data_IF_016006337370
#
_entry.id   IF_016006337370
#
_cell.length_a   1.000
_cell.length_b   1.000
_cell.length_c   1.000
_cell.angle_alpha   90.00
_cell.angle_beta   90.00
_cell.angle_gamma   90.00
#
_symmetry.space_group_name_H-M   'P 1'
#
loop_
_entity.id
_entity.type
_entity.pdbx_description
1 polymer ?
#
# COMPACT_ATOMS: atom_id res chain seq x y z
N UNK A 1 49.20 -55.99 1.04
CA UNK A 1 48.76 -54.57 0.44
C UNK A 1 48.79 -53.78 2.13
N UNK A 2 49.25 -53.12 2.81
CA UNK A 2 49.05 -52.66 3.92
C UNK A 2 47.62 -51.07 3.91
N UNK A 3 46.77 -51.46 4.37
CA UNK A 3 46.22 -49.83 4.88
C UNK A 3 46.61 -49.74 5.73
N UNK A 4 47.59 -48.69 5.56
CA UNK A 4 47.35 -47.07 6.33
C UNK A 4 46.31 -46.81 6.88
N UNK A 5 45.83 -46.96 7.89
CA UNK A 5 44.42 -46.47 8.34
C UNK A 5 45.15 -45.09 9.52
N UNK A 6 44.85 -44.09 8.84
CA UNK A 6 45.06 -42.70 9.47
C UNK A 6 44.01 -42.48 10.76
N UNK A 7 45.04 -42.49 11.55
CA UNK A 7 44.01 -42.59 13.07
C UNK A 7 44.04 -40.70 13.45
N UNK A 8 42.97 -40.12 12.92
CA UNK A 8 42.91 -38.76 13.19
C UNK A 8 43.34 -38.01 14.52
N UNK A 9 43.67 -37.72 14.74
CA UNK A 9 44.25 -37.03 16.30
C UNK A 9 43.15 -36.13 16.64
N UNK A 10 43.32 -36.50 17.94
CA UNK A 10 41.84 -35.79 18.52
C UNK A 10 41.79 -34.33 18.44
N UNK A 11 42.98 -33.98 18.11
CA UNK A 11 43.45 -31.87 18.06
C UNK A 11 42.93 -31.64 16.89
N UNK A 12 42.52 -32.55 15.79
CA UNK A 12 42.66 -32.33 14.45
C UNK A 12 41.38 -31.72 14.29
N UNK A 13 40.23 -32.98 15.23
CA UNK A 13 38.97 -33.01 14.80
C UNK A 13 38.39 -32.07 16.19
N UNK A 14 38.87 -31.34 16.78
CA UNK A 14 38.50 -30.51 17.72
C UNK A 14 38.78 -28.86 16.98
N UNK A 15 39.96 -28.78 16.17
CA UNK A 15 39.78 -27.52 15.53
C UNK A 15 39.01 -27.50 14.88
N UNK A 16 38.86 -28.87 13.59
CA UNK A 16 37.75 -29.06 12.53
C UNK A 16 36.37 -28.56 13.12
N UNK A 17 35.58 -28.85 14.16
CA UNK A 17 34.64 -28.78 14.76
C UNK A 17 34.70 -27.35 14.88
N UNK A 18 35.69 -26.36 16.19
CA UNK A 18 35.92 -24.99 16.09
C UNK A 18 36.03 -24.31 15.08
N UNK A 19 36.00 -24.43 13.80
CA UNK A 19 36.13 -23.93 12.42
C UNK A 19 35.00 -23.68 11.74
N UNK A 20 34.14 -25.03 12.08
CA UNK A 20 32.65 -25.73 11.49
C UNK A 20 31.76 -24.30 12.04
N UNK A 21 32.25 -24.64 13.21
CA UNK A 21 30.88 -23.78 14.13
C UNK A 21 31.51 -22.26 13.36
N UNK A 22 32.50 -21.63 13.39
CA UNK A 22 32.74 -20.27 13.19
C UNK A 22 32.01 -20.28 11.78
N UNK A 23 32.42 -20.68 10.86
CA UNK A 23 31.79 -20.65 9.41
C UNK A 23 29.96 -20.85 9.18
N UNK A 24 29.29 -21.74 10.58
CA UNK A 24 28.00 -22.13 10.21
C UNK A 24 27.50 -20.41 11.09
N UNK A 25 28.38 -20.09 12.14
CA UNK A 25 27.45 -18.94 12.23
C UNK A 25 27.52 -17.55 11.69
N UNK A 26 28.58 -17.30 10.91
CA UNK A 26 28.82 -16.56 9.77
C UNK A 26 27.80 -16.65 8.58
N UNK A 27 27.12 -17.90 8.00
CA UNK A 27 26.55 -18.06 7.10
C UNK A 27 25.12 -18.55 7.86
N UNK A 28 25.00 -18.48 8.90
CA UNK A 28 23.74 -18.33 9.52
C UNK A 28 22.92 -16.82 9.78
N UNK A 29 24.08 -15.77 10.20
CA UNK A 29 24.00 -14.61 10.17
C UNK A 29 23.53 -14.11 8.86
N UNK A 30 24.36 -14.43 7.80
CA UNK A 30 24.08 -14.01 6.66
C UNK A 30 22.50 -14.36 6.02
N UNK A 31 22.23 -15.48 6.20
CA UNK A 31 20.80 -16.20 5.75
C UNK A 31 19.80 -15.54 6.74
N UNK A 32 19.54 -14.89 7.59
CA UNK A 32 19.06 -14.68 8.39
C UNK A 32 18.81 -12.81 8.16
N UNK A 33 19.86 -12.23 7.61
CA UNK A 33 20.02 -11.05 6.96
C UNK A 33 19.34 -10.72 5.58
N UNK A 34 19.51 -11.80 4.54
CA UNK A 34 19.15 -12.12 3.42
C UNK A 34 17.15 -12.20 3.69
N UNK A 35 16.87 -13.27 4.03
CA UNK A 35 15.41 -13.42 4.88
C UNK A 35 14.82 -12.01 4.75
N UNK A 36 15.26 -11.47 6.40
CA UNK A 36 15.00 -10.10 6.23
C UNK A 36 14.49 -9.41 5.75
N UNK A 37 15.70 -9.04 4.72
CA UNK A 37 15.68 -8.30 3.76
C UNK A 37 14.86 -8.79 2.65
N UNK A 38 14.65 -9.72 1.97
CA UNK A 38 13.20 -10.83 1.34
C UNK A 38 12.17 -9.94 2.03
N UNK A 39 11.42 -10.06 3.07
CA UNK A 39 10.82 -9.87 3.50
C UNK A 39 10.08 -8.43 3.43
N UNK A 40 11.61 -7.18 3.67
CA UNK A 40 11.24 -5.71 3.28
C UNK A 40 10.40 -5.62 1.87
N UNK A 41 11.39 -6.53 0.53
CA UNK A 41 11.42 -5.96 -0.47
C UNK A 41 9.87 -6.88 -0.52
N UNK A 42 9.20 -7.82 -0.29
CA UNK A 42 8.17 -8.30 -0.89
C UNK A 42 6.98 -7.32 -0.40
N UNK A 43 6.94 -6.85 0.56
CA UNK A 43 5.90 -6.01 1.58
C UNK A 43 5.91 -4.62 0.75
N UNK A 44 7.20 -4.27 -0.02
CA UNK A 44 6.98 -2.93 -0.71
C UNK A 44 6.47 -3.43 -2.08
N UNK A 45 7.35 -4.23 -2.50
CA UNK A 45 6.43 -4.81 -3.90
C UNK A 45 4.83 -4.77 -3.66
N UNK A 46 4.12 -5.37 -2.86
CA UNK A 46 2.76 -5.53 -2.47
C UNK A 46 2.22 -4.22 -2.52
N UNK A 47 2.76 -3.06 -1.93
CA UNK A 47 2.46 -2.08 -1.36
C UNK A 47 2.24 -1.17 -2.54
N UNK A 48 3.73 -1.25 -3.57
CA UNK A 48 3.14 -0.50 -5.25
C UNK A 48 2.17 -0.96 -5.81
N UNK A 49 2.76 -2.39 -6.40
CA UNK A 49 1.30 -3.00 -7.11
C UNK A 49 0.10 -2.95 -6.35
N UNK A 50 -0.68 -2.71 -4.79
CA UNK A 50 -1.68 -2.46 -4.42
C UNK A 50 -2.11 -1.10 -5.05
N UNK A 51 -1.09 -0.14 -4.76
CA UNK A 51 -1.02 1.17 -4.77
C UNK A 51 -1.26 1.58 -6.67
N UNK A 52 -1.10 0.90 -7.83
CA UNK A 52 -0.99 1.18 -8.66
C UNK A 52 -2.85 0.36 -9.44
N UNK A 53 -2.80 -0.81 -8.65
CA UNK A 53 -4.31 -0.95 -9.33
C UNK A 53 -5.00 -0.21 -8.75
N UNK A 54 -4.97 0.62 -7.05
CA UNK A 54 -6.30 1.56 -6.95
C UNK A 54 -6.07 3.04 -7.60
N UNK A 55 -5.03 2.89 -8.15
CA UNK A 55 -4.98 4.30 -9.46
C UNK A 55 -5.44 4.13 -10.72
N UNK A 56 -5.14 2.89 -10.62
CA UNK A 56 -5.83 2.76 -12.42
C UNK A 56 -7.02 2.17 -12.23
N UNK A 57 -7.80 1.51 -11.89
CA UNK A 57 -9.59 1.25 -11.12
C UNK A 57 -9.68 2.87 -10.99
N UNK A 58 -9.61 3.66 -10.33
CA UNK A 58 -9.86 5.24 -9.84
C UNK A 58 -9.74 5.80 -11.47
N UNK A 59 -8.91 5.68 -11.83
CA UNK A 59 -8.32 6.48 -13.08
C UNK A 59 -9.48 6.16 -14.44
N UNK A 60 -9.34 4.81 -14.38
CA UNK A 60 -10.56 4.23 -15.56
C UNK A 60 -11.63 4.63 -15.16
N UNK A 61 -12.21 4.31 -13.66
CA UNK A 61 -13.73 5.17 -13.62
C UNK A 61 -13.75 6.66 -13.92
N UNK A 62 -12.52 8.11 -13.42
CA UNK A 62 -13.23 8.62 -13.36
C UNK A 62 -13.14 9.42 -15.16
N UNK A 63 -12.29 8.31 -15.92
CA UNK A 63 -12.11 8.64 -17.54
C UNK A 63 -13.77 8.07 -17.65
N UNK A 64 -14.13 7.21 -17.74
CA UNK A 64 -15.68 6.58 -17.73
C UNK A 64 -16.81 8.03 -17.48
N UNK A 65 -17.02 8.83 -16.59
CA UNK A 65 -17.59 9.69 -15.84
C UNK A 65 -18.08 10.55 -16.33
N UNK A 66 -19.61 11.13 -16.18
CA UNK A 66 -19.95 12.24 -16.99
C UNK A 66 -19.17 13.33 -16.01
N UNK A 67 -18.29 14.43 -16.88
CA UNK A 67 -17.94 15.59 -16.47
C UNK A 67 -18.25 16.21 -15.90
N UNK A 68 -19.79 16.69 -15.68
CA UNK A 68 -20.28 17.68 -15.20
C UNK A 68 -20.94 17.17 -13.76
N UNK A 69 -20.56 15.62 -13.58
CA UNK A 69 -21.17 15.14 -12.41
C UNK A 69 -20.22 14.93 -11.31
N UNK A 70 -18.82 15.22 -11.88
CA UNK A 70 -17.49 14.77 -10.70
C UNK A 70 -17.60 15.98 -9.69
N UNK A 71 -17.62 15.53 -8.56
CA UNK A 71 -17.56 16.65 -7.23
C UNK A 71 -16.33 15.87 -6.19
N UNK A 72 -15.54 16.81 -5.60
CA UNK A 72 -14.68 16.60 -4.61
C UNK A 72 -15.54 17.52 -3.28
N UNK A 73 -16.22 16.61 -2.11
CA UNK A 73 -16.63 17.03 -1.10
C UNK A 73 -15.86 16.53 0.18
N UNK A 74 -15.61 17.45 1.16
CA UNK A 74 -15.31 17.07 2.61
C UNK A 74 -16.45 15.88 3.11
N UNK A 75 -15.67 15.51 4.46
CA UNK A 75 -16.56 14.73 5.26
C UNK A 75 -17.52 15.84 6.20
N UNK A 76 -18.89 15.26 6.48
CA UNK A 76 -19.66 15.80 7.57
C UNK A 76 -18.55 14.86 8.91
N UNK A 77 -18.83 15.32 9.94
CA UNK A 77 -18.66 16.77 10.14
C UNK A 77 -17.56 17.76 9.64
N UNK A 78 -17.54 18.92 9.18
CA UNK A 78 -16.55 19.51 8.68
C UNK A 78 -15.40 19.93 9.04
N UNK A 79 -14.73 19.47 10.50
CA UNK A 79 -13.74 19.17 11.17
C UNK A 79 -13.05 18.51 10.95
N UNK A 80 -13.35 17.38 9.99
CA UNK A 80 -13.31 16.10 9.21
C UNK A 80 -12.14 16.27 8.01
N UNK A 81 -10.59 16.39 8.77
CA UNK A 81 -9.60 16.57 7.15
C UNK A 81 -10.18 15.96 6.44
N UNK A 82 -10.38 15.61 5.39
CA UNK A 82 -9.91 14.97 3.96
C UNK A 82 -11.08 14.92 2.82
N UNK A 83 -10.77 14.75 1.73
CA UNK A 83 -11.79 14.12 0.24
C UNK A 83 -11.93 13.30 -0.10
N UNK A 84 -13.57 13.15 -0.44
CA UNK A 84 -14.38 11.95 -1.09
C UNK A 84 -14.45 12.68 -2.31
N UNK A 85 -14.63 11.70 -3.53
CA UNK A 85 -15.10 11.90 -4.73
C UNK A 85 -16.28 11.21 -5.36
N UNK A 86 -16.76 11.71 -5.64
CA UNK A 86 -18.54 11.26 -6.07
C UNK A 86 -18.28 11.57 -7.85
N UNK A 87 -18.79 10.99 -8.56
CA UNK A 87 -19.37 10.89 -9.94
C UNK A 87 -21.09 10.35 -10.33
N UNK A 88 -20.93 10.17 -11.21
CA UNK A 88 -21.86 9.31 -12.25
C UNK A 88 -21.30 8.49 -13.39
N UNK A 89 -21.38 7.28 -13.54
CA UNK A 89 -20.37 6.65 -14.66
C UNK A 89 -21.63 6.96 -15.77
N UNK A 90 -21.41 6.39 -16.71
CA UNK A 90 -21.43 6.08 -18.19
C UNK A 90 -23.08 5.65 -18.18
N UNK A 91 -22.94 4.18 -17.02
CA UNK A 91 -24.38 3.41 -17.19
C UNK A 91 -25.06 4.35 -16.12
N UNK A 92 -24.82 5.22 -15.57
CA UNK A 92 -26.12 6.47 -14.87
C UNK A 92 -26.23 5.89 -13.25
N UNK A 93 -25.23 4.80 -12.99
CA UNK A 93 -24.35 4.71 -11.37
C UNK A 93 -23.98 5.45 -10.94
N UNK A 94 -24.17 6.34 -9.39
CA UNK A 94 -23.25 6.73 -8.69
C UNK A 94 -22.25 6.34 -7.89
N UNK A 95 -20.59 6.51 -7.74
CA UNK A 95 -20.15 5.62 -7.31
C UNK A 95 -19.19 6.97 -6.26
N UNK A 96 -18.83 6.81 -5.34
CA UNK A 96 -18.15 7.67 -4.48
C UNK A 96 -16.62 6.38 -4.22
N UNK A 97 -15.56 7.55 -4.43
CA UNK A 97 -14.27 7.05 -3.30
C UNK A 97 -13.61 7.45 -2.31
N UNK A 98 -13.32 7.41 -0.99
CA UNK A 98 -12.78 7.98 -0.34
C UNK A 98 -12.15 7.04 1.20
N UNK A 99 -11.39 7.43 1.96
CA UNK A 99 -11.39 6.86 2.83
C UNK A 99 -11.96 6.42 3.57
N UNK A 100 -11.81 5.13 4.50
CA UNK A 100 -12.92 4.79 5.13
C UNK A 100 -12.64 5.30 6.71
N UNK A 101 -13.42 5.20 7.27
CA UNK A 101 -13.70 6.26 8.82
C UNK A 101 -14.44 5.06 9.54
N UNK A 102 -13.75 4.87 10.86
CA UNK A 102 -15.09 4.53 11.94
C UNK A 102 -15.10 5.70 13.12
N UNK A 103 -16.58 6.19 13.11
CA UNK A 103 -16.39 7.31 13.69
C UNK A 103 -15.76 8.53 13.16
N UNK A 104 -15.11 9.37 14.00
CA UNK A 104 -14.59 10.45 13.43
C UNK A 104 -13.33 10.77 12.53
N UNK A 105 -12.61 9.66 12.85
CA UNK A 105 -11.33 8.99 12.39
C UNK A 105 -10.86 8.60 11.03
N UNK A 106 -9.99 8.88 10.31
CA UNK A 106 -9.86 8.06 9.08
C UNK A 106 -9.18 6.82 9.43
N UNK A 107 -9.18 5.46 8.85
CA UNK A 107 -8.98 4.33 9.02
C UNK A 107 -7.45 4.28 7.33
N UNK A 108 -6.61 3.10 7.85
CA UNK A 108 -5.76 2.88 6.80
C UNK A 108 -6.65 2.52 5.21
N UNK A 109 -7.71 2.25 4.88
CA UNK A 109 -8.48 1.90 3.82
C UNK A 109 -8.75 2.53 3.31
N UNK A 110 -8.45 2.30 1.80
CA UNK A 110 -9.73 3.33 0.83
C UNK A 110 -10.25 2.79 0.44
N UNK A 111 -11.80 2.95 -0.21
CA UNK A 111 -12.71 2.61 -0.27
C UNK A 111 -13.22 2.92 -1.53
N UNK A 112 -14.52 1.78 -1.89
CA UNK A 112 -15.51 2.63 -3.32
C UNK A 112 -16.87 2.11 -2.69
N UNK A 113 -17.53 2.82 -2.84
CA UNK A 113 -19.24 2.72 -2.81
C UNK A 113 -19.83 3.02 -4.10
N UNK A 114 -21.00 2.14 -4.39
CA UNK A 114 -22.05 2.40 -5.14
C UNK A 114 -23.17 3.33 -4.33
N UNK A 115 -23.95 4.17 -5.02
CA UNK A 115 -25.34 4.22 -4.64
C UNK A 115 -26.42 2.93 -4.80
N UNK A 116 -27.27 2.69 -4.11
CA UNK A 116 -28.28 1.74 -4.35
C UNK A 116 -29.49 2.20 -3.53
N UNK A 117 -30.00 2.84 -5.06
CA UNK A 117 -31.64 3.59 -4.46
C UNK A 117 -30.53 4.59 -3.44
N UNK A 118 -31.82 4.98 -2.33
CA UNK A 118 -31.69 5.95 -1.42
C UNK A 118 -30.10 6.11 -0.52
N UNK A 119 -29.57 4.93 -0.36
CA UNK A 119 -28.26 4.52 0.28
C UNK A 119 -27.21 4.34 -0.62
N UNK A 120 -26.00 4.40 0.18
CA UNK A 120 -24.68 4.06 0.06
C UNK A 120 -24.83 2.62 -0.05
N UNK A 121 -24.37 1.76 -1.21
CA UNK A 121 -24.28 0.28 -0.76
C UNK A 121 -23.34 -0.27 0.22
N UNK A 122 -22.42 -1.36 -0.17
CA UNK A 122 -21.58 -1.74 0.68
C UNK A 122 -20.12 -1.68 0.08
N UNK A 123 -19.09 -1.10 0.92
CA UNK A 123 -17.95 -0.88 0.79
C UNK A 123 -17.03 -2.18 0.42
N UNK A 124 -16.62 -1.74 -1.06
CA UNK A 124 -15.23 -2.50 -1.51
C UNK A 124 -14.51 -1.83 -1.01
N UNK A 125 -13.06 -2.61 -1.35
CA UNK A 125 -11.60 -2.05 -0.11
C UNK A 125 -11.08 -2.48 -1.16
N UNK A 126 -10.14 -1.12 -1.44
CA UNK A 126 -9.41 -1.18 -2.70
C UNK A 126 -8.05 -1.34 -2.02
N UNK A 127 -7.41 -0.52 -0.72
CA UNK A 127 -5.74 -0.37 -0.31
C UNK A 127 -6.72 -0.71 0.82
N UNK A 128 -5.51 -1.44 1.62
CA UNK A 128 -5.30 -1.34 3.29
C UNK A 128 -4.24 -0.46 3.64
N UNK A 129 -3.14 -0.22 2.81
CA UNK A 129 -2.14 0.56 3.48
C UNK A 129 -1.80 2.16 3.57
N UNK A 130 -3.20 2.85 3.37
CA UNK A 130 -3.56 4.23 3.15
C UNK A 130 -3.34 5.11 4.05
N UNK A 131 -2.26 6.03 4.00
CA UNK A 131 -1.96 6.73 5.41
C UNK A 131 -2.41 8.30 4.66
N UNK A 132 -2.24 9.45 5.60
CA UNK A 132 -2.36 10.65 5.36
C UNK A 132 -1.18 11.16 4.49
N UNK A 133 -1.82 12.06 3.19
CA UNK A 133 -0.43 12.60 2.34
C UNK A 133 0.11 13.79 3.16
N UNK A 134 1.34 13.76 3.01
CA UNK A 134 1.96 15.16 3.78
C UNK A 134 1.66 15.93 3.21
N UNK A 135 1.91 16.96 3.75
CA UNK A 135 0.92 18.22 3.72
C UNK A 135 -0.52 18.64 4.09
N UNK A 136 -1.37 17.98 3.55
CA UNK A 136 -2.67 18.33 3.28
C UNK A 136 -3.13 16.16 3.15
N UNK A 137 -4.08 15.79 4.38
CA UNK A 137 -4.74 14.64 4.03
C UNK A 137 -5.92 13.79 2.58
N UNK A 138 -6.24 15.47 2.11
CA UNK A 138 -6.43 14.97 0.94
C UNK A 138 -6.46 13.99 -0.08
N UNK A 139 -7.07 13.17 -0.23
CA UNK A 139 -6.38 11.88 -1.18
C UNK A 139 -6.90 12.57 -2.63
N UNK A 140 -8.20 13.54 -3.13
CA UNK A 140 -8.67 13.85 -4.17
C UNK A 140 -8.83 15.70 -4.26
N UNK A 141 -8.31 15.81 -4.96
CA UNK A 141 -8.25 17.38 -5.58
C UNK A 141 -9.01 17.09 -6.71
N UNK A 142 -10.18 18.47 -6.97
CA UNK A 142 -10.69 18.51 -8.11
C UNK A 142 -10.63 20.30 -8.83
N UNK A 143 -9.75 20.74 -10.01
CA UNK A 143 -9.42 21.70 -10.40
C UNK A 143 -10.31 21.62 -12.24
N UNK A 144 -11.40 22.44 -11.85
CA UNK A 144 -11.76 22.79 -13.51
C UNK A 144 -11.83 21.07 -14.24
N UNK A 145 -12.84 20.37 -13.46
CA UNK A 145 -12.52 18.98 -14.34
C UNK A 145 -11.60 18.44 -14.70
N UNK A 146 -10.18 18.71 -13.85
CA UNK A 146 -8.76 18.10 -14.16
C UNK A 146 -8.96 17.55 -12.16
N UNK A 147 -8.79 16.08 -12.02
CA UNK A 147 -9.07 15.52 -11.07
C UNK A 147 -7.64 15.11 -10.69
N UNK A 148 -6.88 15.20 -9.81
CA UNK A 148 -5.49 14.57 -9.18
C UNK A 148 -5.96 13.70 -7.85
N UNK A 149 -5.54 12.33 -7.99
CA UNK A 149 -5.57 11.61 -6.77
C UNK A 149 -3.76 11.51 -6.30
N UNK A 150 -3.72 12.00 -5.35
CA UNK A 150 -2.59 11.24 -4.34
C UNK A 150 -2.99 10.39 -3.62
N UNK A 151 -2.15 9.58 -3.29
CA UNK A 151 -2.15 8.63 -2.52
C UNK A 151 -0.85 8.24 -2.30
N UNK A 152 -0.82 8.00 -0.20
CA UNK A 152 0.43 7.73 0.51
C UNK A 152 0.16 6.12 0.85
N UNK A 153 0.94 5.09 1.08
CA UNK A 153 0.81 3.92 1.24
C UNK A 153 1.94 3.75 2.19
N UNK A 154 1.53 3.32 3.13
CA UNK A 154 2.88 2.73 3.89
C UNK A 154 2.64 1.15 4.38
N UNK A 155 3.60 0.15 4.08
CA UNK A 155 3.28 -1.09 4.56
C UNK A 155 2.77 -1.86 5.63
N UNK A 156 3.33 -0.76 6.73
CA UNK A 156 2.83 -1.07 8.09
C UNK A 156 2.11 0.37 8.63
N UNK A 157 0.82 0.98 8.17
CA UNK A 157 0.25 1.78 8.22
C UNK A 157 0.07 2.44 9.86
N UNK A 158 -0.33 1.44 10.54
CA UNK A 158 -0.44 1.97 12.10
C UNK A 158 0.61 1.90 12.59
N UNK A 159 1.76 2.03 12.05
CA UNK A 159 3.04 2.25 12.82
C UNK A 159 3.97 3.54 12.46
N UNK A 160 4.41 4.41 13.35
CA UNK A 160 5.21 5.50 12.35
C UNK A 160 5.90 5.17 11.48
N UNK A 161 6.24 6.49 10.93
CA UNK A 161 7.09 6.52 9.97
C UNK A 161 8.78 5.65 10.09
N UNK A 162 9.58 5.05 9.79
CA UNK A 162 10.71 4.66 10.17
C UNK A 162 11.84 3.98 8.99
N UNK A 163 12.57 3.38 9.67
CA UNK A 163 13.58 2.63 8.87
C UNK A 163 13.20 1.03 8.79
N UNK A 164 12.40 0.90 7.53
CA UNK A 164 11.65 -0.47 6.60
C UNK A 164 9.93 -0.33 6.42
N UNK A 165 9.88 1.42 7.07
CA UNK A 165 8.43 1.59 7.38
C UNK A 165 8.03 2.73 6.67
N UNK A 166 9.05 3.30 5.41
CA UNK A 166 8.73 4.52 4.63
C UNK A 166 7.14 4.55 3.89
N UNK A 167 6.89 5.91 3.78
CA UNK A 167 5.46 6.01 2.50
C UNK A 167 6.11 6.09 1.65
N UNK A 168 5.39 5.68 0.73
CA UNK A 168 5.61 5.32 -0.50
C UNK A 168 3.93 6.21 -1.33
N UNK A 169 4.95 7.48 -1.85
CA UNK A 169 3.12 8.10 -2.67
C UNK A 169 2.88 8.40 -3.96
N UNK A 170 1.95 7.73 -4.66
CA UNK A 170 1.73 7.75 -6.02
C UNK A 170 0.67 9.36 -6.14
N UNK A 171 0.89 9.78 -7.15
CA UNK A 171 0.50 11.08 -8.10
C UNK A 171 -0.25 10.73 -8.75
N UNK A 172 -1.31 10.70 -9.80
CA UNK A 172 -1.95 10.87 -10.81
C UNK A 172 -3.01 12.00 -11.06
N UNK A 173 -2.88 12.85 -12.52
CA UNK A 173 -3.70 13.47 -12.70
C UNK A 173 -4.78 13.30 -14.21
N UNK A 174 -5.92 12.81 -13.85
CA UNK A 174 -6.80 12.21 -14.62
C UNK A 174 -8.24 13.30 -15.17
N UNK A 175 -8.92 13.28 -16.53
CA UNK A 175 -9.50 13.89 -16.65
C UNK A 175 -11.13 13.04 -17.45
N UNK A 176 -12.23 13.41 -17.03
CA UNK A 176 -13.51 12.62 -17.59
C UNK A 176 -13.22 12.90 -19.23
N UNK A 177 -13.34 11.70 -19.68
CA UNK A 177 -13.66 11.48 -21.43
C UNK A 177 -15.16 12.26 -21.92
N UNK A 178 -16.06 11.57 -21.23
CA UNK A 178 -17.57 11.75 -21.60
C UNK A 178 -17.42 13.25 -20.59
N UNK A 179 -17.88 14.14 -21.93
CA UNK A 179 -18.52 15.26 -21.20
C UNK A 179 -19.65 15.28 -20.76
#
# INVERSE_FOLDING_TARGET
MNNKRKVFTLVEVLVGIAVFGLIMSAVASLVISSQEAWGKQSANTILIQEGRWALEMISSEIRSARASTIKTSGFWPSSLNGKRIEFVDRSGTRIRYQRDRVGGTFTNELIRREKIGFFWGPKSKLSIFVVDNPGNGDIFTNASGLVTIFLTLRPFPTRGEGRGNRNFSLRTMVRARNP
#
